data_IF_186590294905
#
_entry.id   IF_186590294905
#
_cell.length_a   1.000
_cell.length_b   1.000
_cell.length_c   1.000
_cell.angle_alpha   90.00
_cell.angle_beta   90.00
_cell.angle_gamma   90.00
#
_symmetry.space_group_name_H-M   'P 1'
#
loop_
_entity.id
_entity.type
_entity.pdbx_description
1 polymer ?
#
# COMPACT_ATOMS: atom_id res chain seq x y z
N UNK A 1 10.88 41.19 18.67
CA UNK A 1 11.18 40.52 16.96
C UNK A 1 11.84 39.24 16.93
N UNK A 2 11.04 38.34 17.02
CA UNK A 2 11.02 37.28 16.18
C UNK A 2 10.31 37.23 15.70
N UNK A 3 9.61 37.81 14.50
CA UNK A 3 8.85 36.96 13.41
C UNK A 3 9.61 35.53 12.98
N UNK A 4 8.86 34.49 13.22
CA UNK A 4 8.97 32.82 13.10
C UNK A 4 7.80 32.95 11.94
N UNK A 5 8.80 33.17 10.49
CA UNK A 5 8.34 33.08 8.94
C UNK A 5 7.92 31.50 9.39
N UNK A 6 6.56 31.33 9.67
CA UNK A 6 5.91 30.06 9.98
C UNK A 6 5.74 30.23 8.57
N UNK A 7 6.66 29.32 7.71
CA UNK A 7 6.01 28.76 6.12
C UNK A 7 4.50 27.84 6.24
N UNK A 8 4.00 28.66 5.92
CA UNK A 8 2.50 27.79 6.01
C UNK A 8 2.62 26.78 5.32
N UNK A 9 2.43 25.78 6.29
CA UNK A 9 2.59 23.97 6.37
C UNK A 9 0.99 23.38 4.91
N UNK A 10 1.49 22.91 4.05
CA UNK A 10 0.62 22.63 3.03
C UNK A 10 -0.13 21.15 3.68
N UNK A 11 -0.18 21.38 4.90
CA UNK A 11 -0.52 20.00 6.03
C UNK A 11 -1.50 20.34 7.06
N UNK A 12 -2.63 20.25 7.17
CA UNK A 12 -3.66 20.04 8.05
C UNK A 12 -3.65 19.21 9.45
N UNK A 13 -3.20 18.87 10.46
CA UNK A 13 -3.06 18.08 11.27
C UNK A 13 -4.66 18.03 11.73
N UNK A 14 -4.84 16.21 11.80
CA UNK A 14 -6.27 16.22 12.18
C UNK A 14 -6.55 15.26 13.79
N UNK A 15 -7.68 14.39 14.20
CA UNK A 15 -7.61 14.16 15.18
C UNK A 15 -6.34 12.75 15.06
N UNK A 16 -5.97 12.43 16.53
CA UNK A 16 -4.51 11.55 16.42
C UNK A 16 -5.54 10.57 16.01
N UNK A 17 -4.51 9.48 16.09
CA UNK A 17 -4.85 7.85 15.87
C UNK A 17 -5.34 7.39 17.54
N UNK A 18 -6.34 6.52 17.61
CA UNK A 18 -6.73 5.89 19.04
C UNK A 18 -5.28 5.20 19.80
N UNK A 19 -4.85 4.47 18.71
CA UNK A 19 -3.22 4.05 19.32
C UNK A 19 -2.48 4.54 17.90
N UNK A 20 -0.73 4.30 18.89
CA UNK A 20 0.08 4.95 17.89
C UNK A 20 0.54 3.63 16.77
N UNK A 21 0.83 4.04 15.33
CA UNK A 21 0.85 3.05 14.44
C UNK A 21 2.32 3.29 13.54
N UNK A 22 2.70 2.09 13.46
CA UNK A 22 3.87 2.50 12.26
C UNK A 22 3.79 0.88 11.81
N UNK A 23 4.38 0.64 10.16
CA UNK A 23 4.36 -0.28 9.25
C UNK A 23 2.98 -0.20 9.29
N UNK A 24 1.95 0.24 9.34
CA UNK A 24 0.05 0.16 9.13
C UNK A 24 0.11 0.24 7.49
N UNK A 25 -0.73 -0.41 7.58
CA UNK A 25 -1.49 -1.04 6.00
C UNK A 25 -3.20 -0.25 6.37
N UNK A 26 -3.18 0.78 5.50
CA UNK A 26 -4.91 1.32 5.20
C UNK A 26 -5.67 1.34 3.50
N UNK A 27 -7.29 1.34 3.56
CA UNK A 27 -7.31 0.77 2.37
C UNK A 27 -8.86 1.70 2.46
N UNK A 28 -8.81 2.56 1.63
CA UNK A 28 -10.17 3.17 1.33
C UNK A 28 -11.29 2.88 1.00
N UNK A 29 -12.19 3.26 1.22
CA UNK A 29 -13.74 2.28 1.23
C UNK A 29 -14.51 3.20 1.24
N UNK A 30 -14.96 3.73 0.36
CA UNK A 30 -16.35 5.42 0.34
C UNK A 30 -15.64 6.39 1.55
N UNK A 31 -16.30 6.20 2.49
CA UNK A 31 -15.69 7.56 2.91
C UNK A 31 -14.77 7.37 4.42
N UNK A 32 -14.45 6.05 4.18
CA UNK A 32 -13.81 5.64 5.01
C UNK A 32 -12.17 5.15 4.98
N UNK A 33 -11.61 5.71 5.76
CA UNK A 33 -10.27 5.30 5.80
C UNK A 33 -10.03 3.67 6.62
N UNK A 34 -9.94 2.61 6.23
CA UNK A 34 -9.78 1.38 6.98
C UNK A 34 -8.21 1.24 7.43
N UNK A 35 -8.08 1.14 8.61
CA UNK A 35 -6.67 0.91 9.04
C UNK A 35 -6.45 -0.40 9.76
N UNK A 36 -5.34 -1.44 9.30
CA UNK A 36 -5.42 -2.45 9.43
C UNK A 36 -4.04 -2.64 10.16
N UNK A 37 -4.11 -2.73 11.70
CA UNK A 37 -2.98 -3.02 12.34
C UNK A 37 -1.72 -2.06 12.39
N UNK A 38 -1.06 -2.60 12.97
CA UNK A 38 0.60 -2.08 12.51
C UNK A 38 1.52 -3.01 12.79
N UNK A 39 3.04 -3.46 13.14
CA UNK A 39 4.32 -3.14 13.80
C UNK A 39 3.76 -3.49 15.07
N UNK A 40 3.59 -5.08 15.82
CA UNK A 40 3.15 -5.69 17.20
C UNK A 40 1.62 -4.46 17.58
N UNK A 41 0.83 -4.18 16.26
CA UNK A 41 -0.64 -3.86 16.35
C UNK A 41 -1.17 -4.51 16.24
N UNK A 42 -2.46 -4.86 16.58
CA UNK A 42 -3.36 -6.08 16.18
C UNK A 42 -4.89 -5.14 15.86
N UNK A 43 -5.15 -3.85 16.70
CA UNK A 43 -6.30 -3.39 16.53
C UNK A 43 -6.53 -2.53 14.99
N UNK A 44 -8.30 -2.69 14.75
CA UNK A 44 -8.13 -2.34 13.10
C UNK A 44 -9.00 -1.19 13.54
N UNK A 45 -8.96 -0.09 12.68
CA UNK A 45 -9.88 1.03 13.05
C UNK A 45 -10.60 1.22 11.58
N UNK A 46 -11.86 1.98 11.47
CA UNK A 46 -12.62 3.04 10.94
C UNK A 46 -12.09 4.31 10.79
N UNK A 47 -11.35 5.04 10.01
CA UNK A 47 -11.74 6.93 10.41
C UNK A 47 -12.71 7.29 9.09
N UNK A 48 -13.56 8.01 9.77
CA UNK A 48 -14.50 8.80 8.74
C UNK A 48 -13.83 9.96 8.12
N UNK A 49 -13.94 10.35 7.00
CA UNK A 49 -13.51 11.52 6.66
C UNK A 49 -14.16 12.42 6.50
N UNK A 50 -15.43 12.64 6.20
CA UNK A 50 -16.48 13.57 6.94
C UNK A 50 -16.71 13.77 8.08
N UNK A 51 -16.76 13.00 9.43
CA UNK A 51 -17.04 12.90 10.64
C UNK A 51 -15.73 13.50 11.31
N UNK A 52 -14.82 13.08 10.55
CA UNK A 52 -13.60 13.21 11.46
C UNK A 52 -12.79 12.26 12.59
N UNK A 53 -13.53 11.31 13.06
CA UNK A 53 -13.69 10.29 14.20
C UNK A 53 -13.53 8.87 13.76
N UNK A 54 -12.60 8.16 14.94
CA UNK A 54 -12.61 6.83 14.19
C UNK A 54 -13.63 6.07 15.16
N UNK A 55 -13.72 4.60 14.74
CA UNK A 55 -14.11 3.83 15.02
C UNK A 55 -13.16 2.71 15.36
N UNK A 56 -13.16 1.56 16.16
CA UNK A 56 -13.25 0.43 16.32
C UNK A 56 -13.80 -0.41 15.44
N UNK A 57 -12.77 -1.40 14.48
CA UNK A 57 -13.35 -2.26 13.65
C UNK A 57 -12.78 -3.62 14.94
N UNK A 58 -11.75 -4.52 14.65
CA UNK A 58 -11.37 -5.45 15.34
C UNK A 58 -10.04 -5.45 15.75
N UNK A 59 -9.53 -6.67 15.91
CA UNK A 59 -8.45 -7.20 16.14
C UNK A 59 -7.89 -8.07 15.36
N UNK A 60 -6.55 -8.34 14.65
CA UNK A 60 -6.00 -9.57 14.55
C UNK A 60 -6.34 -10.71 15.54
N UNK A 61 -6.33 -11.69 14.81
CA UNK A 61 -5.53 -12.79 15.71
C UNK A 61 -4.91 -13.00 16.54
N UNK A 62 -4.88 -13.27 17.81
CA UNK A 62 -3.75 -13.51 18.62
C UNK A 62 -2.06 -14.13 18.32
N UNK A 63 -2.37 -15.17 17.61
CA UNK A 63 -1.25 -15.57 17.29
C UNK A 63 -0.73 -15.38 16.17
N UNK A 64 -1.31 -13.90 15.62
CA UNK A 64 -0.78 -13.11 14.12
C UNK A 64 -0.03 -12.15 15.01
N UNK A 65 1.28 -12.04 14.67
CA UNK A 65 2.66 -10.92 14.58
C UNK A 65 2.72 -10.23 12.94
N UNK A 66 2.28 -9.01 13.51
CA UNK A 66 2.34 -7.86 12.33
C UNK A 66 3.56 -7.45 12.16
N UNK A 67 4.49 -7.68 11.33
CA UNK A 67 6.06 -6.61 10.69
C UNK A 67 5.61 -6.73 9.24
N UNK A 68 5.49 -5.89 9.00
CA UNK A 68 5.70 -5.34 6.98
C UNK A 68 4.60 -6.14 6.25
N UNK A 69 3.43 -6.16 6.92
CA UNK A 69 2.31 -7.10 5.98
C UNK A 69 1.70 -6.41 5.05
N UNK A 70 1.14 -6.77 3.71
CA UNK A 70 0.61 -6.17 3.55
C UNK A 70 -0.89 -6.11 3.41
N UNK A 71 -1.85 -5.36 3.03
CA UNK A 71 -3.36 -5.27 2.89
C UNK A 71 -3.71 -4.62 1.45
N UNK A 72 -5.04 -5.42 1.01
CA UNK A 72 -5.21 -5.48 -0.86
C UNK A 72 -6.78 -5.30 -0.49
N UNK A 73 -7.56 -4.44 -0.99
CA UNK A 73 -9.10 -4.90 -1.23
C UNK A 73 -9.31 -5.56 -2.81
N UNK A 74 -9.86 -6.32 -1.92
CA UNK A 74 -10.28 -7.56 -3.03
C UNK A 74 -11.79 -6.84 -3.84
N UNK A 75 -11.73 -6.72 -5.31
CA UNK A 75 -13.21 -6.28 -6.35
C UNK A 75 -14.41 -7.06 -5.79
N UNK A 76 -15.19 -6.80 -5.27
CA UNK A 76 -16.58 -7.20 -4.82
C UNK A 76 -17.65 -7.47 -6.26
N UNK A 77 -17.78 -8.33 -7.19
CA UNK A 77 -19.09 -8.38 -7.86
C UNK A 77 -20.66 -7.22 -7.18
N UNK A 78 -20.23 -7.32 -6.03
CA UNK A 78 -21.59 -6.76 -5.45
C UNK A 78 -21.72 -5.37 -5.26
N UNK A 79 -23.12 -5.15 -5.40
CA UNK A 79 -23.75 -3.37 -5.08
C UNK A 79 -23.89 -2.79 -4.34
N UNK A 80 -23.53 -3.65 -3.00
CA UNK A 80 -23.85 -3.55 -1.67
C UNK A 80 -22.53 -2.18 -1.70
N UNK A 81 -22.52 -1.00 -1.50
CA UNK A 81 -21.85 0.30 -1.17
C UNK A 81 -20.88 -0.28 0.45
N UNK A 82 -21.54 -0.28 1.22
CA UNK A 82 -21.27 -1.07 2.62
C UNK A 82 -20.53 -2.12 2.98
N UNK A 83 -20.30 -2.72 1.89
CA UNK A 83 -19.48 -4.03 2.16
C UNK A 83 -18.14 -3.74 1.18
N UNK A 84 -17.09 -4.28 1.95
CA UNK A 84 -15.68 -4.68 0.87
C UNK A 84 -14.84 -5.71 1.69
N UNK A 85 -14.59 -6.91 0.86
CA UNK A 85 -13.41 -7.78 1.18
C UNK A 85 -12.25 -7.66 1.37
N UNK A 86 -11.47 -7.42 2.17
CA UNK A 86 -9.66 -7.17 2.56
C UNK A 86 -8.75 -8.29 1.98
N UNK A 87 -7.90 -8.46 2.04
CA UNK A 87 -7.11 -9.49 1.96
C UNK A 87 -5.87 -9.29 2.90
N UNK A 88 -5.58 -9.75 4.02
CA UNK A 88 -4.35 -9.33 4.45
C UNK A 88 -3.35 -10.76 4.58
N UNK A 89 -1.90 -10.46 4.08
CA UNK A 89 -1.16 -11.59 4.25
C UNK A 89 0.48 -10.77 4.21
N UNK A 90 1.56 -11.94 3.68
CA UNK A 90 3.23 -11.88 3.96
C UNK A 90 3.32 -11.14 5.68
N UNK A 91 4.12 -10.31 5.44
CA UNK A 91 5.16 -9.95 6.99
C UNK A 91 6.46 -10.83 7.09
N UNK A 92 7.31 -10.25 8.18
CA UNK A 92 7.70 -11.49 8.38
C UNK A 92 7.11 -12.73 8.97
N UNK A 93 6.08 -12.62 9.92
CA UNK A 93 5.79 -14.01 10.69
C UNK A 93 4.70 -15.09 9.60
N UNK A 94 4.58 -14.10 8.24
CA UNK A 94 3.68 -14.35 7.73
C UNK A 94 2.32 -15.22 8.17
N UNK A 95 1.30 -14.51 7.28
CA UNK A 95 0.25 -15.05 7.45
C UNK A 95 -0.71 -14.74 6.31
N UNK A 96 -2.14 -15.29 5.84
CA UNK A 96 -2.77 -15.12 4.97
C UNK A 96 -4.43 -14.92 5.62
N UNK A 97 -5.01 -13.56 5.69
CA UNK A 97 -6.02 -13.94 6.20
C UNK A 97 -7.10 -12.77 5.51
N UNK A 98 -8.18 -13.22 5.54
CA UNK A 98 -9.79 -12.36 4.58
C UNK A 98 -10.67 -11.89 5.61
N UNK A 99 -10.96 -10.60 5.85
CA UNK A 99 -12.00 -10.12 5.79
C UNK A 99 -13.31 -9.48 4.89
N UNK A 100 -14.57 -10.18 5.25
CA UNK A 100 -15.36 -9.04 5.11
C UNK A 100 -15.59 -8.03 6.07
N UNK A 101 -15.55 -6.92 5.47
CA UNK A 101 -15.53 -5.66 5.95
C UNK A 101 -17.06 -5.12 5.98
N UNK A 102 -17.96 -4.68 6.51
CA UNK A 102 -19.34 -3.78 6.81
C UNK A 102 -18.61 -2.41 7.57
N UNK A 103 -19.18 -1.38 6.57
CA UNK A 103 -19.26 -0.06 7.32
C UNK A 103 -19.64 -0.30 9.09
N UNK A 104 -19.17 0.07 9.48
CA UNK A 104 -18.96 0.62 11.27
C UNK A 104 -19.93 1.57 11.40
N UNK A 105 -20.67 2.77 10.39
CA UNK A 105 -20.71 3.60 10.32
C UNK A 105 -22.41 3.76 9.55
N UNK A 106 -22.56 2.86 9.05
CA UNK A 106 -23.97 2.08 8.52
C UNK A 106 -25.00 1.75 9.91
N UNK A 107 -25.91 2.47 10.07
CA UNK A 107 -26.94 2.64 10.61
C UNK A 107 -27.90 1.34 10.73
N UNK A 108 -27.91 0.58 9.43
CA UNK A 108 -28.49 -0.33 9.08
C UNK A 108 -28.16 -1.59 10.12
N UNK A 109 -29.18 -2.29 10.83
CA UNK A 109 -29.11 -3.61 11.94
C UNK A 109 -28.67 -4.39 11.06
N UNK A 110 -27.31 -4.54 10.77
CA UNK A 110 -26.84 -5.94 10.06
C UNK A 110 -27.21 -7.17 11.21
N UNK A 111 -27.61 -7.69 10.44
CA UNK A 111 -28.20 -9.19 10.89
C UNK A 111 -27.22 -9.80 11.23
N UNK A 112 -26.12 -10.20 12.34
CA UNK A 112 -25.03 -10.63 12.98
C UNK A 112 -25.10 -12.27 12.16
N UNK A 113 -24.35 -11.96 10.84
CA UNK A 113 -23.73 -12.48 10.12
C UNK A 113 -22.60 -13.06 10.82
N UNK A 114 -22.33 -14.17 11.41
CA UNK A 114 -21.16 -14.75 11.82
C UNK A 114 -19.79 -14.16 10.73
N UNK A 115 -18.91 -13.77 11.40
CA UNK A 115 -17.31 -13.76 10.94
C UNK A 115 -17.30 -12.07 9.82
N UNK A 116 -18.67 -11.26 9.59
CA UNK A 116 -18.43 -9.80 9.52
C UNK A 116 -17.18 -9.33 10.39
N UNK A 117 -16.37 -8.59 9.93
CA UNK A 117 -15.57 -6.85 10.39
C UNK A 117 -14.71 -8.18 11.32
N UNK A 118 -14.15 -9.11 11.08
CA UNK A 118 -12.75 -10.24 11.58
C UNK A 118 -12.53 -11.13 10.72
N UNK A 119 -10.84 -10.84 11.03
CA UNK A 119 -10.12 -11.49 10.53
C UNK A 119 -10.11 -13.08 10.55
N UNK A 120 -10.67 -13.72 9.00
CA UNK A 120 -10.52 -15.51 9.44
C UNK A 120 -9.14 -15.54 8.38
N UNK A 121 -8.81 -17.11 8.37
CA UNK A 121 -7.90 -17.81 8.14
C UNK A 121 -8.86 -17.48 5.92
N UNK A 122 -7.97 -17.29 5.20
CA UNK A 122 -8.05 -17.37 3.71
C UNK A 122 -8.60 -18.82 3.82
N UNK A 123 -9.31 -19.51 2.99
CA UNK A 123 -9.54 -20.94 2.69
C UNK A 123 -9.86 -20.94 1.02
N UNK A 124 -10.11 -22.53 -0.03
CA UNK A 124 -9.80 -22.12 -1.22
C UNK A 124 -11.39 -22.98 -1.30
N UNK A 125 -11.84 -23.05 -2.46
CA UNK A 125 -13.25 -23.52 -2.92
C UNK A 125 -13.49 -25.58 -2.23
N UNK A 126 -12.38 -26.00 -1.40
CA UNK A 126 -12.19 -27.08 -0.63
C UNK A 126 -12.46 -26.82 0.69
N UNK A 127 -12.34 -25.54 1.50
CA UNK A 127 -11.78 -25.09 2.55
C UNK A 127 -10.70 -25.22 3.07
N UNK A 128 -9.95 -25.63 2.36
CA UNK A 128 -8.58 -25.65 2.89
C UNK A 128 -8.13 -24.41 3.24
N UNK A 129 -7.06 -24.33 4.02
CA UNK A 129 -6.33 -22.89 3.99
C UNK A 129 -5.26 -22.33 2.74
N UNK A 130 -5.56 -21.55 2.65
CA UNK A 130 -4.58 -20.68 1.36
C UNK A 130 -3.24 -20.19 2.35
N UNK A 131 -2.12 -20.65 1.41
CA UNK A 131 -1.53 -20.01 2.31
C UNK A 131 0.00 -18.97 0.90
N UNK A 132 -0.16 -17.22 1.42
CA UNK A 132 0.57 -16.54 0.41
C UNK A 132 1.91 -16.62 1.03
N UNK A 133 3.29 -17.05 1.04
CA UNK A 133 4.34 -16.48 0.93
C UNK A 133 4.53 -18.47 1.90
N UNK A 134 4.23 -18.93 2.29
CA UNK A 134 5.14 -20.37 3.04
C UNK A 134 4.40 -21.59 1.76
N UNK A 135 5.41 -21.23 0.57
CA UNK A 135 5.37 -22.03 -0.26
C UNK A 135 6.68 -23.41 0.41
N UNK A 136 6.64 -24.62 0.16
CA UNK A 136 6.83 -25.60 0.89
C UNK A 136 8.50 -25.70 0.12
N UNK A 137 8.58 -24.98 -1.22
CA UNK A 137 9.89 -24.89 -1.60
C UNK A 137 10.83 -23.60 -1.31
N UNK A 138 9.92 -22.59 -0.85
CA UNK A 138 10.79 -21.89 -0.56
C UNK A 138 10.44 -21.14 1.21
N UNK A 139 10.51 -22.25 2.19
CA UNK A 139 10.22 -22.15 3.70
C UNK A 139 11.36 -20.54 3.94
N UNK A 140 12.03 -20.53 3.65
CA UNK A 140 12.79 -19.40 3.64
C UNK A 140 12.89 -17.70 3.05
N UNK A 141 11.76 -17.82 2.42
CA UNK A 141 11.22 -16.07 1.64
C UNK A 141 10.49 -15.63 2.65
N UNK A 142 11.38 -14.17 2.43
CA UNK A 142 11.21 -12.99 3.75
C UNK A 142 10.00 -12.16 2.63
N UNK A 143 8.83 -12.34 3.65
CA UNK A 143 7.84 -11.19 3.27
C UNK A 143 7.81 -10.17 4.01
N UNK A 144 8.65 -9.39 4.66
CA UNK A 144 9.28 -8.30 5.12
C UNK A 144 8.84 -7.19 4.21
N UNK A 145 8.02 -6.19 4.73
CA UNK A 145 7.72 -5.04 3.17
C UNK A 145 7.26 -5.22 1.99
N UNK A 146 6.77 -6.61 1.96
CA UNK A 146 5.78 -6.92 0.37
C UNK A 146 5.11 -6.26 0.30
N UNK A 147 5.37 -5.60 -1.07
CA UNK A 147 4.24 -5.13 -1.60
C UNK A 147 3.21 -5.79 -2.68
N UNK A 148 1.72 -5.58 -2.95
CA UNK A 148 1.10 -6.00 -4.13
C UNK A 148 0.00 -5.14 -4.40
N UNK A 149 -0.26 -5.23 -5.50
CA UNK A 149 -1.72 -4.98 -6.28
C UNK A 149 -2.38 -5.84 -7.21
N UNK A 150 -3.73 -5.18 -7.14
CA UNK A 150 -4.74 -6.29 -8.08
C UNK A 150 -4.62 -5.91 -9.32
N UNK A 151 -4.41 -6.35 -10.20
CA UNK A 151 -4.87 -6.38 -12.34
C UNK A 151 -5.43 -7.91 -12.64
N UNK A 152 -4.59 -8.32 -13.65
CA UNK A 152 -5.14 -8.87 -14.57
C UNK A 152 -6.52 -8.27 -15.05
N UNK A 153 -6.35 -8.59 -16.70
CA UNK A 153 -7.81 -8.56 -17.68
C UNK A 153 -9.29 -8.55 -16.58
N UNK A 154 -9.37 -9.23 -15.68
CA UNK A 154 -10.81 -9.91 -14.63
C UNK A 154 -10.06 -9.16 -13.65
N UNK A 155 -9.34 -8.70 -13.03
CA UNK A 155 -9.11 -7.63 -11.61
C UNK A 155 -8.62 -9.47 -10.48
N UNK A 156 -8.09 -10.40 -11.12
CA UNK A 156 -8.03 -11.81 -10.26
C UNK A 156 -6.85 -12.05 -10.36
N UNK A 157 -5.81 -11.03 -10.55
CA UNK A 157 -4.07 -11.49 -10.32
C UNK A 157 -3.78 -10.58 -9.36
N UNK A 158 -3.22 -11.51 -8.24
CA UNK A 158 -2.48 -10.60 -7.27
C UNK A 158 -0.72 -10.44 -7.98
N UNK A 159 -0.49 -9.41 -8.24
CA UNK A 159 1.07 -9.24 -8.22
C UNK A 159 1.54 -8.94 -6.99
N UNK A 160 2.78 -9.78 -6.53
CA UNK A 160 3.41 -9.18 -5.37
C UNK A 160 4.78 -9.28 -5.06
N UNK A 161 5.73 -8.31 -4.57
CA UNK A 161 6.61 -7.96 -4.85
C UNK A 161 7.83 -8.09 -3.21
N UNK A 162 8.44 -8.76 -3.20
CA UNK A 162 9.07 -9.21 -2.08
C UNK A 162 10.60 -9.29 -1.63
N UNK A 163 10.63 -9.54 -1.09
CA UNK A 163 12.69 -9.86 -0.63
C UNK A 163 13.23 -11.33 -1.16
N UNK A 164 14.47 -10.95 -1.63
CA UNK A 164 15.19 -10.17 -2.06
C UNK A 164 14.53 -9.86 -3.11
N UNK A 165 14.57 -10.40 -4.31
CA UNK A 165 14.33 -9.31 -5.72
C UNK A 165 13.22 -10.48 -6.21
N UNK A 166 12.42 -10.82 -5.81
CA UNK A 166 11.33 -11.37 -6.51
C UNK A 166 9.56 -10.68 -6.72
N UNK A 167 9.38 -11.25 -7.59
CA UNK A 167 7.82 -10.78 -8.52
C UNK A 167 7.25 -12.16 -8.66
N UNK A 168 5.93 -12.31 -7.81
CA UNK A 168 5.26 -13.60 -8.28
C UNK A 168 3.71 -13.16 -8.47
N UNK A 169 3.28 -13.86 -9.45
CA UNK A 169 1.68 -13.78 -9.31
C UNK A 169 1.06 -14.81 -9.07
N UNK A 170 0.05 -14.10 -8.33
CA UNK A 170 -0.80 -15.01 -7.15
C UNK A 170 -2.74 -15.22 -7.95
N UNK A 171 -2.79 -15.82 -8.57
CA UNK A 171 -4.24 -15.95 -9.16
C UNK A 171 -5.37 -16.37 -7.99
N UNK A 172 -6.52 -14.93 -7.71
CA UNK A 172 -6.83 -14.84 -6.89
C UNK A 172 -8.47 -15.89 -6.98
N UNK A 173 -8.89 -16.42 -8.08
CA UNK A 173 -10.18 -17.79 -7.97
C UNK A 173 -9.64 -19.13 -8.37
N UNK A 174 -8.28 -19.14 -8.56
CA UNK A 174 -7.48 -20.80 -8.11
C UNK A 174 -7.13 -21.31 -6.87
N UNK A 175 -6.74 -19.48 -6.44
CA UNK A 175 -5.77 -19.79 -4.90
C UNK A 175 -4.52 -20.29 -5.16
N UNK A 176 -3.77 -20.10 -6.70
CA UNK A 176 -2.35 -20.73 -6.64
C UNK A 176 -1.46 -19.66 -7.38
N UNK A 177 -0.05 -19.78 -7.04
CA UNK A 177 0.60 -19.17 -8.18
C UNK A 177 0.48 -19.84 -9.33
N UNK A 178 0.93 -18.54 -10.37
CA UNK A 178 0.97 -18.92 -11.88
C UNK A 178 1.90 -18.27 -12.22
N UNK A 179 3.16 -17.69 -11.43
CA UNK A 179 4.52 -17.51 -12.16
C UNK A 179 5.05 -16.86 -10.90
N UNK A 180 6.39 -17.00 -11.29
CA UNK A 180 7.41 -16.22 -10.28
C UNK A 180 8.59 -16.14 -11.38
N UNK A 181 9.72 -15.31 -11.02
CA UNK A 181 10.29 -14.12 -11.62
C UNK A 181 11.11 -13.29 -10.89
N UNK A 182 11.73 -13.06 -11.13
CA UNK A 182 13.11 -12.20 -10.20
C UNK A 182 13.29 -10.64 -11.35
N UNK A 183 13.43 -9.60 -10.28
CA UNK A 183 13.45 -8.62 -10.69
C UNK A 183 14.83 -8.27 -11.30
N UNK A 184 14.96 -7.43 -12.11
CA UNK A 184 16.65 -6.98 -13.00
C UNK A 184 17.13 -5.87 -11.68
N UNK A 185 17.74 -6.18 -10.16
CA UNK A 185 18.16 -4.95 -9.85
C UNK A 185 19.26 -5.76 -9.03
N UNK A 186 20.19 -4.86 -8.40
CA UNK A 186 21.60 -5.13 -7.57
C UNK A 186 20.87 -5.10 -6.16
N UNK A 187 20.11 -4.69 -5.79
CA UNK A 187 19.79 -4.26 -4.70
C UNK A 187 18.38 -4.90 -4.04
N UNK A 188 18.27 -5.20 -2.77
CA UNK A 188 17.19 -5.77 -1.62
C UNK A 188 15.84 -4.87 -1.94
N UNK A 189 15.05 -5.42 -2.20
CA UNK A 189 13.37 -5.15 -2.55
C UNK A 189 12.69 -5.21 -1.15
N UNK A 190 12.07 -4.37 -0.28
CA UNK A 190 11.92 -4.71 0.78
C UNK A 190 11.24 -2.88 1.14
N UNK A 191 9.70 -2.27 1.56
CA UNK A 191 9.16 -1.55 1.61
C UNK A 191 9.22 -0.34 0.54
N UNK A 192 9.26 -0.85 -0.45
CA UNK A 192 8.98 0.04 -1.62
C UNK A 192 8.06 0.26 -2.06
N UNK A 193 8.09 1.53 -3.39
CA UNK A 193 6.98 1.53 -4.09
C UNK A 193 6.50 0.85 -5.03
N UNK A 194 5.53 0.19 -5.01
CA UNK A 194 4.93 -0.77 -6.36
C UNK A 194 3.49 -0.44 -6.63
N UNK A 195 3.18 0.10 -7.74
CA UNK A 195 1.71 0.53 -8.20
C UNK A 195 1.41 0.35 -9.35
N UNK A 196 0.44 -0.13 -9.98
CA UNK A 196 -0.09 -0.60 -10.70
C UNK A 196 -0.95 0.77 -11.85
N UNK A 197 -0.35 0.82 -13.13
CA UNK A 197 -1.14 1.61 -14.23
C UNK A 197 -2.26 1.43 -14.54
N UNK A 198 -2.61 0.28 -14.76
CA UNK A 198 -3.46 -0.41 -15.25
C UNK A 198 -4.74 0.27 -15.31
N UNK A 199 -5.52 0.87 -15.78
CA UNK A 199 -6.99 2.09 -15.96
C UNK A 199 -6.55 3.32 -15.62
N UNK A 200 -5.46 3.67 -15.97
CA UNK A 200 -5.39 4.97 -16.38
C UNK A 200 -5.59 5.36 -17.74
N UNK A 201 -5.72 4.62 -18.93
CA UNK A 201 -6.61 5.08 -19.96
C UNK A 201 -8.06 4.32 -20.26
N UNK A 202 -8.89 5.48 -20.09
CA UNK A 202 -10.50 5.58 -20.81
C UNK A 202 -9.95 5.71 -22.14
N UNK A 203 -9.36 5.69 -23.31
CA UNK A 203 -9.15 6.20 -24.14
C UNK A 203 -9.55 4.92 -25.39
N UNK A 204 -10.72 5.02 -26.20
CA UNK A 204 -10.57 5.03 -27.62
C UNK A 204 -11.19 3.25 -27.80
N UNK A 205 -11.62 2.59 -28.57
CA UNK A 205 -12.78 1.39 -29.15
C UNK A 205 -11.95 0.21 -29.69
N UNK A 206 -10.90 0.82 -30.57
CA UNK A 206 -10.15 0.21 -31.61
C UNK A 206 -8.90 -1.13 -31.75
N UNK A 207 -8.15 -1.04 -30.24
CA UNK A 207 -7.64 -2.35 -30.47
C UNK A 207 -7.83 -3.12 -28.69
N UNK A 208 -9.06 -3.76 -28.61
CA UNK A 208 -9.36 -3.79 -27.07
C UNK A 208 -9.25 -5.44 -26.74
N UNK A 209 -8.97 -6.26 -27.91
CA UNK A 209 -8.44 -7.36 -27.07
C UNK A 209 -7.29 -7.92 -26.40
N UNK A 210 -6.07 -7.40 -27.19
CA UNK A 210 -4.52 -7.50 -26.83
C UNK A 210 -4.26 -6.93 -25.70
N UNK A 211 -4.52 -5.61 -25.39
CA UNK A 211 -3.74 -4.18 -24.24
C UNK A 211 -4.67 -4.60 -22.95
N UNK A 212 -5.83 -5.38 -23.51
CA UNK A 212 -6.41 -5.77 -21.82
C UNK A 212 -5.80 -6.32 -21.17
N UNK A 213 -4.98 -7.78 -21.65
CA UNK A 213 -4.31 -8.61 -21.22
C UNK A 213 -2.58 -8.02 -20.72
N UNK A 214 -2.05 -7.27 -20.74
CA UNK A 214 -1.27 -6.51 -20.68
C UNK A 214 -1.09 -5.37 -19.38
N UNK A 215 -0.68 -6.13 -18.42
CA UNK A 215 -0.72 -5.08 -16.99
C UNK A 215 0.74 -4.85 -16.60
N UNK A 216 0.44 -2.98 -17.13
CA UNK A 216 1.87 -2.40 -16.84
C UNK A 216 1.37 -1.69 -15.21
N UNK A 217 3.06 -2.34 -14.69
CA UNK A 217 3.30 -1.79 -12.99
C UNK A 217 4.47 -0.78 -13.29
N UNK A 218 4.54 -0.07 -11.78
CA UNK A 218 5.22 0.82 -11.41
C UNK A 218 6.11 0.20 -9.93
N UNK A 219 7.59 0.38 -10.07
CA UNK A 219 8.57 -0.18 -8.91
C UNK A 219 9.47 0.38 -8.75
N UNK A 220 9.63 1.19 -7.31
CA UNK A 220 10.79 2.18 -7.20
C UNK A 220 11.49 2.23 -5.82
N UNK A 221 12.64 1.66 -5.72
CA UNK A 221 13.23 1.30 -4.36
C UNK A 221 14.58 1.80 -4.80
N UNK A 222 14.59 2.66 -3.66
CA UNK A 222 16.49 3.13 -3.53
C UNK A 222 16.96 3.54 -5.22
N UNK A 223 18.01 3.13 -5.93
CA UNK A 223 18.25 3.48 -6.93
C UNK A 223 17.63 2.54 -8.02
N UNK A 224 16.17 1.86 -7.55
CA UNK A 224 15.98 1.12 -8.51
C UNK A 224 14.80 1.89 -8.80
N UNK A 225 14.53 1.74 -10.29
CA UNK A 225 13.48 2.18 -10.94
C UNK A 225 13.11 1.03 -11.96
N UNK A 226 11.66 0.61 -11.70
CA UNK A 226 10.98 -0.81 -13.20
C UNK A 226 9.57 -0.16 -13.64
N UNK A 227 9.79 -0.37 -14.96
CA UNK A 227 8.65 -0.53 -15.71
C UNK A 227 8.73 -1.93 -15.86
N UNK A 228 7.10 -2.59 -15.40
CA UNK A 228 7.05 -4.08 -15.59
C UNK A 228 5.86 -4.26 -15.94
N UNK A 229 6.12 -4.73 -17.20
CA UNK A 229 5.00 -4.89 -18.22
C UNK A 229 4.60 -6.42 -18.02
N UNK A 230 3.65 -7.10 -17.50
CA UNK A 230 3.12 -8.81 -17.68
C UNK A 230 1.84 -8.91 -18.96
N UNK A 231 2.33 -9.99 -18.94
CA UNK A 231 1.52 -10.29 -20.61
C UNK A 231 0.76 -11.52 -19.94
N UNK A 232 -0.79 -11.70 -19.43
CA UNK A 232 -1.67 -12.80 -19.42
C UNK A 232 -1.81 -13.90 -20.08
N UNK A 233 -1.59 -13.82 -21.91
CA UNK A 233 -1.82 -14.81 -22.80
C UNK A 233 -0.35 -15.88 -22.63
N UNK A 234 0.53 -15.33 -21.94
CA UNK A 234 1.80 -16.66 -22.18
C UNK A 234 2.45 -15.97 -20.71
N UNK A 235 1.93 -15.81 -20.02
CA UNK A 235 2.51 -15.61 -18.30
C UNK A 235 3.69 -14.73 -18.51
N UNK A 236 4.04 -14.45 -19.18
CA UNK A 236 5.76 -13.22 -19.59
C UNK A 236 5.79 -12.37 -18.65
N UNK A 237 6.87 -11.82 -18.01
CA UNK A 237 7.49 -10.49 -17.63
C UNK A 237 8.12 -10.13 -18.57
N UNK A 238 8.51 -8.63 -18.79
CA UNK A 238 9.39 -7.33 -19.58
C UNK A 238 9.20 -6.45 -18.62
N UNK A 239 11.04 -6.41 -18.75
CA UNK A 239 10.87 -5.09 -17.28
C UNK A 239 12.10 -3.97 -18.54
N UNK A 240 11.92 -2.99 -18.38
CA UNK A 240 12.41 -1.73 -18.40
C UNK A 240 12.78 -0.73 -17.15
N UNK A 241 14.23 -0.72 -17.09
CA UNK A 241 14.68 0.46 -15.89
C UNK A 241 14.47 1.70 -16.15
N UNK A 242 14.01 2.46 -15.01
CA UNK A 242 13.51 4.14 -15.12
C UNK A 242 14.46 4.67 -14.51
N UNK A 243 15.29 5.64 -14.89
CA UNK A 243 15.87 6.52 -13.87
C UNK A 243 15.38 6.63 -12.61
N UNK A 244 15.90 7.03 -11.76
CA UNK A 244 15.40 7.47 -10.37
C UNK A 244 16.29 8.61 -10.21
N UNK A 245 15.90 10.16 -9.37
CA UNK A 245 16.95 11.12 -9.20
C UNK A 245 17.16 10.93 -7.90
N UNK A 246 18.59 11.89 -8.10
CA UNK A 246 19.84 11.29 -7.16
C UNK A 246 19.11 11.58 -5.41
N UNK A 247 18.10 12.61 -5.55
CA UNK A 247 17.41 13.18 -4.27
C UNK A 247 16.61 12.13 -3.67
N UNK A 248 16.48 11.01 -4.41
CA UNK A 248 14.88 10.22 -3.43
C UNK A 248 15.98 8.62 -3.78
N UNK A 249 16.85 8.57 -4.47
CA UNK A 249 17.82 7.15 -4.74
C UNK A 249 18.23 6.29 -3.60
N UNK A 250 18.75 7.34 -2.26
CA UNK A 250 19.28 6.55 -1.35
C UNK A 250 17.96 6.14 -0.52
N UNK A 251 16.80 6.44 -0.49
CA UNK A 251 15.58 5.94 0.15
C UNK A 251 15.02 4.81 0.19
N UNK A 252 14.01 4.50 0.84
CA UNK A 252 13.30 3.37 0.91
C UNK A 252 11.64 3.81 1.86
N UNK A 253 11.02 2.49 1.99
CA UNK A 253 10.37 2.87 3.46
C UNK A 253 9.33 4.19 3.03
N UNK A 254 8.87 4.22 1.79
CA UNK A 254 8.29 5.67 1.25
C UNK A 254 6.70 5.48 1.80
N UNK A 255 6.14 6.42 2.21
CA UNK A 255 4.65 6.77 1.73
C UNK A 255 4.07 7.36 0.68
N UNK A 256 3.11 6.64 0.25
CA UNK A 256 3.26 6.93 -1.59
C UNK A 256 1.45 6.91 -2.13
N UNK A 257 0.76 7.59 -3.03
CA UNK A 257 -0.18 7.43 -3.26
C UNK A 257 -0.10 7.57 -5.38
N UNK A 258 -0.71 6.84 -5.51
CA UNK A 258 -0.72 7.20 -7.26
C UNK A 258 -2.15 7.75 -8.13
N UNK A 259 -1.87 9.15 -8.61
CA UNK A 259 -3.18 10.12 -8.87
C UNK A 259 -2.98 10.44 -10.24
N UNK A 260 -3.99 10.52 -10.76
CA UNK A 260 -3.41 11.52 -12.20
C UNK A 260 -1.99 10.72 -12.61
N UNK A 261 -1.61 9.78 -13.29
CA UNK A 261 -0.64 9.45 -13.86
C UNK A 261 0.65 10.10 -12.93
N UNK A 262 0.74 10.38 -11.73
CA UNK A 262 1.82 11.31 -10.60
C UNK A 262 1.87 10.25 -9.47
N UNK A 263 2.74 9.56 -9.29
CA UNK A 263 3.26 8.46 -8.33
C UNK A 263 3.61 10.10 -7.01
N UNK A 264 3.29 10.42 -6.14
CA UNK A 264 2.90 10.93 -4.90
C UNK A 264 4.22 10.37 -3.74
N UNK A 265 5.48 10.69 -3.49
CA UNK A 265 6.22 10.22 -2.10
C UNK A 265 6.20 10.86 -1.71
N UNK A 266 6.14 10.35 -0.16
CA UNK A 266 6.28 11.25 1.15
C UNK A 266 7.21 10.41 2.34
N UNK A 267 8.09 11.08 2.29
CA UNK A 267 9.34 10.80 3.25
C UNK A 267 10.29 9.70 2.72
N UNK A 268 10.73 9.32 3.15
CA UNK A 268 12.58 7.82 3.20
C UNK A 268 12.88 7.79 3.95
N UNK A 269 13.28 6.55 4.29
CA UNK A 269 14.30 6.60 5.21
C UNK A 269 15.61 5.61 4.45
N UNK A 270 16.64 6.24 5.14
CA UNK A 270 18.08 5.66 4.57
C UNK A 270 18.67 4.83 6.11
N UNK A 271 18.86 3.84 6.06
CA UNK A 271 19.32 3.33 6.80
C UNK A 271 20.73 2.71 6.28
N UNK A 272 21.60 3.81 6.96
CA UNK A 272 22.75 3.43 6.73
C UNK A 272 23.45 2.80 8.15
N UNK A 273 24.07 1.81 8.15
CA UNK A 273 24.68 0.96 9.11
C UNK A 273 25.73 1.95 10.23
N UNK A 274 25.91 3.03 9.81
CA UNK A 274 26.91 4.18 10.65
C UNK A 274 26.05 4.94 10.93
N UNK A 275 25.88 6.11 12.62
CA UNK A 275 24.96 6.24 12.96
C UNK A 275 24.26 7.70 12.65
N UNK A 276 24.30 7.66 11.06
CA UNK A 276 23.55 8.64 10.32
C UNK A 276 22.89 8.09 9.67
N UNK A 277 21.61 7.89 10.41
CA UNK A 277 20.10 7.38 9.61
C UNK A 277 19.52 8.84 9.34
N UNK A 278 19.13 8.98 7.89
CA UNK A 278 18.48 9.96 7.37
C UNK A 278 17.59 9.83 6.90
N UNK A 279 16.02 10.70 7.85
CA UNK A 279 14.91 10.31 7.59
C UNK A 279 14.39 11.80 6.59
N UNK A 280 13.89 11.50 5.26
CA UNK A 280 13.46 12.27 4.07
C UNK A 280 12.53 13.25 4.42
N UNK A 281 12.55 14.40 5.16
CA UNK A 281 11.45 15.34 5.23
C UNK A 281 10.73 16.19 3.35
N UNK A 282 11.17 15.41 2.16
CA UNK A 282 10.73 16.04 0.96
C UNK A 282 9.83 15.65 0.49
N UNK A 283 8.81 16.18 -0.21
CA UNK A 283 8.19 15.48 -1.29
C UNK A 283 8.54 15.02 -2.25
N UNK A 284 8.56 14.31 -2.97
CA UNK A 284 8.64 14.05 -4.40
C UNK A 284 7.65 13.45 -5.38
N UNK A 285 7.28 14.12 -6.66
CA UNK A 285 6.92 13.41 -7.25
C UNK A 285 7.39 12.81 -8.42
N UNK A 286 6.88 11.71 -9.22
CA UNK A 286 6.88 10.88 -10.52
C UNK A 286 5.79 10.81 -11.70
N UNK A 287 5.91 11.96 -12.15
CA UNK A 287 4.81 11.95 -13.61
C UNK A 287 5.16 10.53 -14.57
N UNK A 288 4.51 9.76 -14.44
CA UNK A 288 4.33 8.38 -15.06
C UNK A 288 4.47 8.82 -17.09
N UNK A 289 3.89 9.61 -17.24
CA UNK A 289 3.52 10.36 -18.55
C UNK A 289 4.84 10.96 -19.15
N UNK A 290 5.55 11.77 -18.39
CA UNK A 290 6.86 12.54 -18.81
C UNK A 290 7.82 11.41 -18.65
N UNK A 291 8.34 10.52 -17.38
CA UNK A 291 8.69 9.82 -16.88
C UNK A 291 9.84 10.65 -16.49
N UNK A 292 9.07 12.22 -15.48
CA UNK A 292 10.45 12.75 -15.22
C UNK A 292 9.95 13.16 -13.46
N UNK A 293 11.24 13.02 -12.48
CA UNK A 293 11.14 13.55 -11.22
C UNK A 293 10.50 14.89 -10.87
N UNK A 294 10.03 15.36 -10.14
CA UNK A 294 10.24 16.63 -9.71
C UNK A 294 10.45 16.80 -8.21
N UNK A 295 11.04 17.64 -7.31
CA UNK A 295 10.94 17.49 -5.58
C UNK A 295 10.47 19.20 -5.69
N UNK A 296 9.50 18.96 -4.50
CA UNK A 296 8.63 19.35 -4.18
C UNK A 296 10.15 20.56 -2.54
N UNK A 297 9.88 22.16 -2.76
CA UNK A 297 10.42 22.59 -2.09
C UNK A 297 9.92 22.83 -0.36
N UNK A 298 8.26 22.32 -0.49
CA UNK A 298 7.91 21.70 0.88
C UNK A 298 7.75 20.54 1.25
N UNK A 299 8.07 20.75 3.07
CA UNK A 299 8.54 19.21 3.32
C UNK A 299 7.29 18.97 4.35
N UNK A 300 6.98 17.81 4.32
CA UNK A 300 6.78 17.29 5.82
C UNK A 300 6.97 18.13 7.13
N UNK A 301 6.21 18.48 7.90
CA UNK A 301 6.34 19.16 9.06
C UNK A 301 7.15 18.79 10.06
N UNK A 302 6.93 16.71 10.18
CA UNK A 302 7.72 16.27 10.92
C UNK A 302 8.30 15.12 10.63
N UNK A 303 9.70 14.74 11.08
CA UNK A 303 10.49 13.16 10.40
C UNK A 303 9.56 12.00 10.54
N UNK A 304 8.46 11.54 9.50
CA UNK A 304 8.14 9.97 9.90
C UNK A 304 8.08 9.39 8.49
N UNK A 305 8.90 8.17 8.95
CA UNK A 305 9.41 7.05 8.31
C UNK A 305 8.27 5.96 8.48
N UNK A 306 8.20 4.93 7.70
CA UNK A 306 7.00 3.94 7.84
C UNK A 306 5.66 4.92 8.27
N UNK A 307 5.54 5.86 7.62
CA UNK A 307 3.72 6.18 7.86
C UNK A 307 2.79 5.67 6.15
N UNK A 308 1.79 5.62 6.43
CA UNK A 308 0.80 5.22 5.25
C UNK A 308 0.45 6.37 4.58
N UNK A 309 0.25 6.59 3.39
CA UNK A 309 -0.55 7.31 2.55
C UNK A 309 -1.81 7.13 1.82
N UNK A 310 -2.72 7.70 1.98
CA UNK A 310 -4.18 7.07 1.44
C UNK A 310 -4.76 8.34 0.54
N UNK A 311 -5.55 8.64 -0.38
CA UNK A 311 -6.11 9.20 -0.80
C UNK A 311 -7.68 9.27 -0.14
N UNK A 312 -8.26 10.24 -0.16
CA UNK A 312 -9.33 10.61 0.12
C UNK A 312 -10.40 10.13 -1.37
N UNK A 313 -11.83 9.71 -1.48
CA UNK A 313 -12.91 9.30 -2.07
C UNK A 313 -12.78 10.47 -3.27
N UNK A 314 -12.69 11.57 -3.16
CA UNK A 314 -12.79 12.58 -4.24
C UNK A 314 -11.59 12.79 -4.41
N UNK A 315 -10.69 12.10 -4.04
CA UNK A 315 -9.25 12.42 -4.62
C UNK A 315 -8.54 14.21 -4.40
N UNK A 316 -9.11 14.69 -3.92
CA UNK A 316 -9.32 16.34 -3.08
C UNK A 316 -7.87 15.96 -2.30
N UNK A 317 -7.80 14.94 -1.42
CA UNK A 317 -6.70 14.95 0.02
C UNK A 317 -6.09 13.80 0.15
N UNK A 318 -4.49 13.50 0.54
CA UNK A 318 -4.02 12.71 0.36
C UNK A 318 -3.83 12.91 2.06
N UNK A 319 -4.03 11.55 2.88
CA UNK A 319 -4.08 11.72 4.54
C UNK A 319 -2.90 10.47 4.60
N UNK A 320 -1.80 11.24 5.46
CA UNK A 320 -0.53 10.36 6.38
C UNK A 320 -0.58 10.26 7.41
N UNK A 321 -0.52 8.81 7.65
CA UNK A 321 -1.24 8.08 8.62
C UNK A 321 -0.34 7.11 9.73
N UNK A 322 0.14 7.71 10.86
CA UNK A 322 0.94 6.86 11.87
C UNK A 322 2.76 7.08 10.99
N UNK A 323 3.47 6.37 11.78
CA UNK A 323 4.98 6.37 11.09
C UNK A 323 5.61 6.24 12.40
N UNK A 324 6.82 6.39 12.10
CA UNK A 324 8.17 6.81 13.55
C UNK A 324 8.34 7.73 13.43
N UNK A 325 8.72 8.32 14.86
CA UNK A 325 9.32 9.70 15.07
C UNK A 325 11.03 9.49 15.25
N UNK A 326 11.77 10.44 15.32
CA UNK A 326 13.19 10.84 14.99
C UNK A 326 13.91 9.64 16.33
N UNK A 327 13.35 9.39 17.01
CA UNK A 327 13.24 8.50 18.45
C UNK A 327 13.24 7.03 18.29
N UNK A 328 12.74 6.48 17.18
CA UNK A 328 12.15 5.48 16.83
C UNK A 328 10.90 5.15 17.62
N UNK A 329 9.94 6.07 17.59
CA UNK A 329 9.04 5.36 18.49
C UNK A 329 8.05 5.68 17.78
N UNK A 330 6.75 4.66 17.65
CA UNK A 330 5.66 4.66 16.55
C UNK A 330 4.87 6.23 17.45
N UNK A 331 4.20 7.20 16.37
CA UNK A 331 3.40 7.82 16.41
C UNK A 331 1.92 8.00 16.71
N UNK A 332 0.88 8.62 17.02
CA UNK A 332 -0.90 9.08 16.72
C UNK A 332 -0.75 9.69 15.62
N UNK A 333 0.48 10.61 15.02
CA UNK A 333 -0.36 11.45 13.61
C UNK A 333 -1.11 11.14 13.10
N UNK A 334 -1.64 11.61 12.58
CA UNK A 334 -3.02 11.80 11.51
C UNK A 334 -3.04 13.19 10.74
N UNK A 335 -2.58 13.48 9.59
CA UNK A 335 -2.05 14.59 8.72
C UNK A 335 -3.02 14.46 7.23
N UNK A 336 -3.34 15.51 6.87
CA UNK A 336 -3.93 15.40 5.54
C UNK A 336 -3.43 16.81 5.04
N UNK A 337 -3.08 16.78 3.44
CA UNK A 337 -2.67 17.52 2.49
C UNK A 337 -3.75 17.79 1.08
N UNK A 338 -3.90 18.43 0.67
CA UNK A 338 -4.98 19.14 -0.58
C UNK A 338 -3.80 18.30 -2.08
N UNK A 339 -4.25 17.60 -2.43
CA UNK A 339 -3.21 16.81 -4.03
C UNK A 339 -3.11 18.00 -4.94
N UNK A 340 -3.63 19.03 -4.82
CA UNK A 340 -3.82 19.91 -5.93
C UNK A 340 -2.22 20.88 -5.87
N UNK A 341 -2.01 21.32 -4.39
CA UNK A 341 -0.41 21.59 -4.04
C UNK A 341 0.50 20.95 -4.46
N UNK A 342 0.65 19.55 -4.91
CA UNK A 342 1.73 18.83 -5.20
C UNK A 342 1.76 18.81 -6.47
#
# INVERSE_FOLDING_TARGET
MINQNITPTHFQALEDLPIPLALSQCVLHENELIICGGVHKRDCYSYHTRKNEYKFICKYPSDVKLVGHCVVKLEDNKNDSNETTLLSFGGYYKHTLIMKYVSVWSNAKSKKASNRNQWIPLTNNHKRPVQIGKDEKEKKANYQGVRAVIGGSNNNLLFITYFPKNISVFDLNLFQFIKHDTLPTEIEILFHCFVLKCGMMKTEERSKSRKKRMCEMLLFCKKTGLSIEYNEDNNTFQFRQIPVCDEIAPFNEYAYVCINNIILFFDGWNCKSDDESVVSKLVHNYSIQENKWTTFQNTLPNLLHNCVAVLSDDNTYVHIIGGWNDKGMPVSTHMKAEVSKW
#
